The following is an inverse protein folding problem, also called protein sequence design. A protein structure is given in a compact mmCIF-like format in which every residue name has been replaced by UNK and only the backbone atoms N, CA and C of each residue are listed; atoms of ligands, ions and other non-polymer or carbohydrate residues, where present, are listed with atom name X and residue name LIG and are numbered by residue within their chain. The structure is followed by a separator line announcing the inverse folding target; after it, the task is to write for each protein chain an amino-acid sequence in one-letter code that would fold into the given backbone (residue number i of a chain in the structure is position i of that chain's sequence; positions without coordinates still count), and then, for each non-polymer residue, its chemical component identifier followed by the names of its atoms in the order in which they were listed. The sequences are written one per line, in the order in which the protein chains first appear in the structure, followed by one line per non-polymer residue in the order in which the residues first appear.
data_IF_471108974391
#
_entry.id   IF_471108974391
#
_cell.length_a   1.000
_cell.length_b   1.000
_cell.length_c   1.000
_cell.angle_alpha   90.00
_cell.angle_beta   90.00
_cell.angle_gamma   90.00
#
_symmetry.space_group_name_H-M   'P 1'
#
loop_
_entity.id
_entity.type
_entity.pdbx_description
1 polymer ?
#
# COMPACT_ATOMS: atom_id res chain seq x y z
N UNK A 1 -15.16 -19.18 24.90
CA UNK A 1 -14.58 -18.54 24.44
C UNK A 1 -13.14 -18.35 24.34
N UNK A 2 -12.18 -18.78 23.55
CA UNK A 2 -10.82 -18.45 23.84
C UNK A 2 -11.10 -17.27 23.32
N UNK A 3 -10.01 -16.09 23.74
CA UNK A 3 -9.38 -14.94 23.06
C UNK A 3 -8.45 -15.22 22.26
N UNK A 4 -8.91 -15.59 20.69
CA UNK A 4 -7.88 -15.51 19.40
C UNK A 4 -7.52 -13.92 18.67
N UNK A 5 -6.30 -13.77 19.75
CA UNK A 5 -5.42 -12.96 19.25
C UNK A 5 -5.18 -13.16 17.94
N UNK A 6 -5.57 -12.98 16.88
CA UNK A 6 -4.56 -13.42 16.05
C UNK A 6 -3.18 -12.50 15.66
N UNK A 7 -2.24 -13.19 16.52
CA UNK A 7 -0.57 -12.93 15.98
C UNK A 7 -0.58 -11.92 14.68
N UNK A 8 -0.75 -11.03 14.00
CA UNK A 8 -0.26 -10.62 13.08
C UNK A 8 1.24 -10.72 12.43
N UNK A 9 1.92 -11.30 11.83
CA UNK A 9 2.97 -11.69 11.17
C UNK A 9 3.66 -10.54 11.63
N UNK A 10 4.59 -9.79 12.63
CA UNK A 10 5.75 -8.27 12.36
C UNK A 10 6.64 -8.93 11.26
N UNK A 11 5.81 -8.59 9.98
CA UNK A 11 6.70 -8.48 9.09
C UNK A 11 7.71 -7.01 9.33
N UNK A 12 8.75 -7.14 9.82
CA UNK A 12 9.94 -6.56 10.17
C UNK A 12 10.02 -5.44 8.75
N UNK A 13 9.58 -4.23 9.26
CA UNK A 13 10.23 -3.03 8.38
C UNK A 13 11.72 -3.38 7.43
N UNK A 14 12.12 -4.53 7.78
CA UNK A 14 13.17 -4.68 7.10
C UNK A 14 12.85 -5.01 5.29
N UNK A 15 13.70 -3.53 4.71
CA UNK A 15 13.93 -3.17 2.97
C UNK A 15 13.73 -5.18 2.38
N UNK A 16 12.72 -5.93 1.95
CA UNK A 16 12.97 -6.99 1.17
C UNK A 16 12.78 -6.72 -0.39
N UNK A 17 14.01 -6.54 -0.65
CA UNK A 17 14.59 -6.37 -2.25
C UNK A 17 13.32 -7.55 -3.33
N UNK A 18 12.95 -8.63 -2.52
CA UNK A 18 12.42 -9.48 -2.95
C UNK A 18 10.47 -8.95 -3.37
N UNK A 19 10.56 -8.37 -2.73
CA UNK A 19 8.86 -8.02 -2.31
C UNK A 19 8.58 -6.82 -3.41
N UNK A 20 10.14 -5.44 -3.60
CA UNK A 20 9.84 -4.70 -4.12
C UNK A 20 10.19 -4.93 -5.96
N UNK A 21 10.57 -6.21 -6.23
CA UNK A 21 10.61 -6.67 -7.50
C UNK A 21 9.35 -7.27 -7.87
N UNK A 22 8.25 -8.39 -6.76
CA UNK A 22 6.86 -8.72 -7.68
C UNK A 22 6.17 -7.36 -7.35
N UNK A 23 6.14 -6.30 -6.57
CA UNK A 23 5.37 -5.07 -6.93
C UNK A 23 5.82 -4.50 -8.25
N UNK A 24 6.86 -4.50 -8.60
CA UNK A 24 7.22 -4.02 -9.84
C UNK A 24 6.69 -4.69 -11.24
N UNK A 25 6.74 -6.39 -10.86
CA UNK A 25 6.06 -7.13 -12.02
C UNK A 25 4.56 -7.07 -12.21
N UNK A 26 3.94 -6.34 -11.06
CA UNK A 26 2.44 -5.80 -11.54
C UNK A 26 2.42 -5.07 -12.83
N UNK A 27 3.85 -4.31 -13.01
CA UNK A 27 3.11 -3.68 -13.99
C UNK A 27 3.72 -4.11 -15.63
N UNK A 28 4.56 -5.54 -15.57
CA UNK A 28 4.51 -6.04 -17.08
C UNK A 28 3.47 -5.95 -17.53
N UNK A 29 2.37 -6.76 -17.58
CA UNK A 29 1.54 -6.64 -17.94
C UNK A 29 0.42 -5.52 -18.71
N UNK A 30 1.07 -4.19 -18.49
CA UNK A 30 0.42 -2.59 -18.63
C UNK A 30 1.99 -1.56 -19.16
N UNK A 31 2.98 -2.65 -19.26
CA UNK A 31 4.61 -1.77 -19.74
C UNK A 31 3.92 -0.21 -20.78
N UNK A 32 3.50 -0.68 -21.91
CA UNK A 32 2.89 0.33 -22.52
C UNK A 32 2.22 1.40 -22.12
N UNK A 33 1.87 1.39 -20.93
CA UNK A 33 1.02 2.57 -20.45
C UNK A 33 2.43 3.51 -19.46
N UNK A 34 3.44 2.31 -18.94
CA UNK A 34 4.54 3.28 -18.46
C UNK A 34 5.48 3.66 -18.89
N UNK A 35 5.91 3.46 -20.63
CA UNK A 35 6.69 3.99 -21.69
C UNK A 35 6.03 5.03 -22.16
N UNK A 36 4.75 5.07 -21.88
CA UNK A 36 4.17 5.92 -22.73
C UNK A 36 3.83 7.27 -21.40
N UNK A 37 3.77 7.15 -20.17
CA UNK A 37 3.72 8.41 -19.34
C UNK A 37 5.06 8.75 -18.72
N UNK A 38 6.15 7.82 -19.13
CA UNK A 38 7.49 8.10 -18.91
C UNK A 38 7.94 9.10 -19.69
N UNK A 39 7.80 8.62 -21.31
CA UNK A 39 7.79 9.68 -22.17
C UNK A 39 7.51 10.66 -22.50
N UNK A 40 5.97 10.81 -21.73
CA UNK A 40 5.41 12.85 -21.39
C UNK A 40 6.14 13.08 -20.41
N UNK A 41 6.32 12.14 -19.46
CA UNK A 41 7.23 13.42 -18.09
C UNK A 41 8.12 14.00 -19.02
N UNK A 42 8.63 12.91 -19.81
CA UNK A 42 10.01 13.33 -20.30
C UNK A 42 10.41 15.11 -21.35
N UNK A 43 9.16 14.87 -21.60
CA UNK A 43 8.80 15.90 -22.80
C UNK A 43 8.42 16.94 -21.88
N UNK A 44 7.57 17.13 -20.98
CA UNK A 44 7.12 17.87 -19.96
C UNK A 44 8.41 18.50 -18.85
N UNK A 45 9.41 17.52 -18.34
CA UNK A 45 10.53 18.19 -18.10
C UNK A 45 11.61 18.70 -18.69
N UNK A 46 11.21 18.59 -20.02
CA UNK A 46 12.00 19.42 -20.69
C UNK A 46 11.52 20.57 -21.05
N UNK A 47 10.00 20.41 -20.95
CA UNK A 47 9.81 21.86 -21.60
C UNK A 47 9.63 22.84 -20.03
N UNK A 48 9.65 22.11 -19.22
CA UNK A 48 9.21 23.24 -17.69
C UNK A 48 11.21 23.87 -18.04
N UNK A 49 12.02 23.05 -18.36
CA UNK A 49 13.40 23.72 -17.89
C UNK A 49 13.50 24.51 -19.12
N UNK A 50 13.05 24.01 -20.50
CA UNK A 50 12.82 25.44 -21.48
C UNK A 50 12.57 26.33 -21.67
N UNK A 51 11.43 26.57 -20.31
CA UNK A 51 10.46 27.59 -20.49
C UNK A 51 11.48 28.64 -19.52
N UNK A 52 12.29 28.11 -18.47
CA UNK A 52 13.08 28.92 -17.96
C UNK A 52 14.36 29.51 -18.33
N UNK A 53 14.55 28.61 -19.85
CA UNK A 53 15.48 29.36 -20.99
C UNK A 53 14.88 29.99 -21.89
N UNK A 54 13.40 30.12 -22.38
CA UNK A 54 12.96 31.35 -22.58
C UNK A 54 12.89 32.38 -22.32
N UNK A 55 12.48 32.12 -20.48
CA UNK A 55 12.10 33.66 -19.76
C UNK A 55 14.08 34.04 -19.98
N UNK A 56 14.88 33.63 -19.67
CA UNK A 56 16.37 34.19 -19.96
C UNK A 56 16.28 34.75 -20.91
N UNK A 57 15.47 34.38 -22.54
CA UNK A 57 15.76 35.05 -23.77
C UNK A 57 15.02 36.03 -23.76
N UNK A 58 14.14 36.10 -23.22
CA UNK A 58 12.99 37.30 -23.09
C UNK A 58 13.85 38.60 -22.50
N UNK A 59 14.33 38.23 -21.08
CA UNK A 59 15.08 39.11 -20.42
C UNK A 59 16.51 39.75 -21.65
N UNK A 60 17.54 38.91 -21.97
CA UNK A 60 18.37 39.17 -22.63
C UNK A 60 18.16 39.70 -24.33
N UNK A 61 16.96 38.93 -25.34
CA UNK A 61 17.03 39.18 -26.60
C UNK A 61 15.63 40.26 -26.96
N UNK A 62 14.84 40.71 -26.04
CA UNK A 62 13.25 41.30 -25.93
C UNK A 62 13.98 42.55 -25.07
N UNK A 63 13.75 42.17 -23.81
CA UNK A 63 13.96 43.50 -23.05
C UNK A 63 15.31 44.33 -22.60
N UNK A 64 16.57 43.88 -22.75
CA UNK A 64 18.08 44.57 -22.50
C UNK A 64 18.39 45.10 -24.05
N UNK A 65 17.52 43.99 -24.89
CA UNK A 65 18.08 44.53 -26.70
C UNK A 65 17.40 45.52 -27.20
N UNK A 66 16.07 45.81 -26.46
CA UNK A 66 14.92 46.64 -27.19
C UNK A 66 14.02 46.21 -28.42
N UNK A 67 14.34 44.93 -28.16
CA UNK A 67 13.52 44.29 -29.75
C UNK A 67 12.48 43.71 -29.88
N UNK A 68 11.38 44.49 -29.85
CA UNK A 68 10.04 44.17 -29.51
C UNK A 68 9.78 43.06 -30.66
N UNK A 69 10.24 42.74 -31.99
CA UNK A 69 9.97 41.68 -32.59
C UNK A 69 10.38 40.32 -32.04
N UNK A 70 11.45 40.37 -31.76
CA UNK A 70 12.42 39.62 -30.83
C UNK A 70 11.40 38.75 -29.35
N UNK A 71 10.84 39.83 -29.14
CA UNK A 71 10.02 39.88 -27.90
C UNK A 71 8.70 38.94 -28.22
N UNK A 72 8.07 39.40 -29.09
CA UNK A 72 7.02 39.03 -29.83
C UNK A 72 6.78 37.61 -30.04
N UNK A 73 7.96 37.03 -30.81
CA UNK A 73 8.29 35.75 -31.08
C UNK A 73 8.43 34.77 -30.26
N UNK A 74 9.36 35.25 -29.55
CA UNK A 74 9.54 34.68 -28.05
C UNK A 74 8.09 34.40 -27.30
N UNK A 75 7.43 35.22 -26.74
CA UNK A 75 6.06 35.32 -26.23
C UNK A 75 4.85 34.37 -27.00
N UNK A 76 5.42 34.33 -28.58
CA UNK A 76 3.93 33.95 -29.19
C UNK A 76 4.68 32.16 -28.99
N UNK A 77 5.77 31.75 -28.92
CA UNK A 77 6.42 30.52 -29.21
C UNK A 77 6.62 30.19 -27.61
N UNK A 78 6.59 30.71 -26.38
CA UNK A 78 5.92 30.41 -24.81
C UNK A 78 4.45 30.07 -25.27
N UNK A 79 3.59 31.03 -25.81
CA UNK A 79 2.47 30.49 -25.58
C UNK A 79 1.50 29.05 -26.14
N UNK A 80 2.42 28.95 -27.36
CA UNK A 80 2.31 27.34 -28.49
C UNK A 80 2.50 26.65 -27.64
N UNK A 81 3.90 26.73 -27.01
CA UNK A 81 4.73 25.37 -26.50
C UNK A 81 3.47 25.22 -24.89
N UNK A 82 2.91 26.52 -24.21
CA UNK A 82 2.04 26.04 -23.05
C UNK A 82 1.06 24.93 -23.41
N UNK A 83 0.29 25.06 -24.81
CA UNK A 83 -0.56 23.93 -25.54
C UNK A 83 0.18 22.41 -25.18
N UNK A 84 1.19 22.83 -25.74
CA UNK A 84 1.73 21.67 -26.18
C UNK A 84 2.10 20.66 -24.16
N UNK A 85 2.47 21.45 -23.46
CA UNK A 85 2.79 21.03 -22.13
C UNK A 85 1.48 21.01 -22.00
N UNK A 86 0.31 21.31 -21.57
CA UNK A 86 -0.85 21.13 -21.05
C UNK A 86 -1.32 20.07 -21.61
N UNK A 87 -1.01 19.86 -22.69
CA UNK A 87 -1.40 18.38 -23.27
C UNK A 87 -0.49 17.22 -22.56
N UNK A 88 0.84 17.21 -22.31
CA UNK A 88 1.73 16.59 -21.73
C UNK A 88 1.06 16.11 -20.19
N UNK A 89 0.67 17.00 -20.03
CA UNK A 89 0.70 17.54 -18.33
C UNK A 89 -0.89 16.09 -18.67
N UNK A 90 -1.95 15.92 -19.32
CA UNK A 90 -2.70 15.73 -19.10
C UNK A 90 -3.10 14.45 -19.44
N UNK A 91 -2.01 14.31 -20.43
CA UNK A 91 -1.26 12.76 -21.06
C UNK A 91 -1.52 11.99 -19.72
N UNK A 92 0.41 12.26 -19.01
CA UNK A 92 0.54 11.51 -18.58
C UNK A 92 -0.31 10.83 -16.81
N UNK A 93 -0.99 12.65 -16.45
CA UNK A 93 -2.05 12.29 -15.34
C UNK A 93 -3.14 11.34 -15.66
N UNK A 94 -3.84 11.18 -17.40
CA UNK A 94 -4.80 10.41 -17.45
C UNK A 94 -3.77 8.86 -17.71
N UNK A 95 -2.77 8.77 -18.39
CA UNK A 95 -2.32 7.55 -18.42
C UNK A 95 -1.94 6.35 -17.18
N UNK A 96 -1.29 7.35 -15.95
CA UNK A 96 -0.96 6.74 -14.43
C UNK A 96 -2.32 7.01 -13.68
N UNK A 97 -3.52 7.68 -13.72
CA UNK A 97 -4.69 7.11 -13.52
C UNK A 97 -5.03 6.07 -14.21
N UNK A 98 -4.82 5.34 -15.42
CA UNK A 98 -5.52 4.44 -15.96
C UNK A 98 -4.84 3.54 -15.72
N UNK A 99 -3.66 3.43 -15.89
CA UNK A 99 -2.40 2.18 -14.85
C UNK A 99 -2.99 1.91 -13.48
N UNK A 100 -3.01 3.04 -12.99
CA UNK A 100 -3.23 3.09 -11.28
C UNK A 100 -4.39 1.94 -11.12
N UNK A 101 -5.56 1.93 -11.47
CA UNK A 101 -6.70 1.46 -11.94
C UNK A 101 -7.24 0.33 -12.35
N UNK A 102 -5.87 -0.29 -13.23
CA UNK A 102 -5.72 -1.49 -14.05
C UNK A 102 -5.18 -2.25 -12.99
N UNK A 103 -4.39 -1.63 -12.37
CA UNK A 103 -3.31 -2.43 -11.30
C UNK A 103 -4.36 -2.99 -10.25
N UNK A 104 -4.90 -1.79 -9.62
CA UNK A 104 -5.78 -2.18 -8.70
C UNK A 104 -7.36 -3.22 -8.92
N UNK A 105 -7.56 -2.81 -10.19
CA UNK A 105 -8.65 -3.90 -10.61
C UNK A 105 -7.93 -5.51 -10.24
N UNK A 106 -6.97 -5.86 -11.10
CA UNK A 106 -6.20 -7.21 -11.22
C UNK A 106 -5.61 -7.94 -10.07
N UNK A 107 -5.05 -7.08 -9.21
CA UNK A 107 -5.03 -7.48 -7.67
C UNK A 107 -5.97 -7.46 -6.88
N UNK A 108 -7.00 -6.53 -6.76
CA UNK A 108 -8.30 -7.03 -6.62
C UNK A 108 -9.08 -8.38 -6.61
N UNK A 109 -8.81 -9.09 -8.29
CA UNK A 109 -9.35 -9.81 -9.00
C UNK A 109 -9.13 -11.00 -8.56
N UNK A 110 -7.47 -11.11 -8.97
CA UNK A 110 -6.54 -12.22 -8.17
C UNK A 110 -7.26 -12.48 -6.97
N UNK A 111 -6.94 -11.43 -6.06
CA UNK A 111 -6.82 -12.02 -4.48
C UNK A 111 -8.68 -12.57 -4.76
N UNK A 112 -9.77 -12.05 -4.76
CA UNK A 112 -11.25 -12.36 -4.53
C UNK A 112 -11.02 -14.04 -5.27
N UNK A 113 -10.90 -14.06 -6.15
CA UNK A 113 -10.38 -15.65 -6.78
C UNK A 113 -10.08 -16.27 -5.84
N UNK A 114 -8.74 -16.12 -5.82
CA UNK A 114 -7.50 -17.00 -4.64
C UNK A 114 -8.42 -16.89 -3.16
N UNK A 115 -9.27 -16.48 -2.87
CA UNK A 115 -9.74 -16.23 -1.59
C UNK A 115 -11.23 -16.85 -1.56
N UNK A 116 -11.86 -17.43 -2.74
CA UNK A 116 -12.84 -18.43 -3.20
C UNK A 116 -11.82 -19.76 -3.60
N UNK A 117 -10.87 -20.19 -3.07
CA UNK A 117 -10.44 -21.49 -3.22
C UNK A 117 -9.48 -21.58 -2.50
N UNK A 118 -9.31 -21.02 -1.24
CA UNK A 118 -8.73 -20.80 0.39
C UNK A 118 -9.73 -21.86 0.95
N UNK A 119 -9.44 -22.83 2.20
CA UNK A 119 -10.25 -23.60 2.34
C UNK A 119 -10.90 -22.87 4.14
N UNK A 120 -11.87 -23.88 4.65
CA UNK A 120 -12.46 -22.91 5.37
C UNK A 120 -11.46 -22.51 6.51
N UNK A 121 -10.48 -23.21 6.96
CA UNK A 121 -9.06 -23.08 7.73
C UNK A 121 -8.67 -21.82 7.77
N UNK A 122 -8.49 -21.67 6.64
CA UNK A 122 -8.38 -19.82 6.34
C UNK A 122 -8.73 -19.13 7.20
N UNK A 123 -10.24 -19.40 6.83
CA UNK A 123 -10.98 -18.16 7.22
C UNK A 123 -11.62 -18.17 8.67
N UNK A 124 -11.32 -20.02 9.76
CA UNK A 124 -11.69 -19.92 10.95
C UNK A 124 -10.25 -18.64 11.59
N UNK A 125 -8.72 -18.90 11.05
CA UNK A 125 -7.42 -18.38 11.68
C UNK A 125 -7.42 -17.29 11.57
N UNK A 126 -7.92 -16.72 10.31
CA UNK A 126 -7.60 -15.22 9.57
C UNK A 126 -9.02 -14.33 9.59
N UNK A 127 -8.28 -12.71 10.63
CA UNK A 127 -9.82 -12.06 10.66
C UNK A 127 -10.44 -11.36 9.45
N UNK A 128 -11.79 -11.73 9.61
CA UNK A 128 -12.12 -11.17 8.51
C UNK A 128 -12.17 -9.27 8.13
N UNK A 129 -11.54 -8.36 8.93
CA UNK A 129 -11.27 -7.25 9.12
C UNK A 129 -10.17 -7.07 8.21
N UNK A 130 -8.93 -8.26 8.62
CA UNK A 130 -7.51 -8.27 7.98
C UNK A 130 -8.15 -8.78 6.22
N UNK A 131 -8.88 -9.98 5.76
CA UNK A 131 -9.28 -9.61 4.26
C UNK A 131 -9.46 -9.13 3.58
N UNK A 132 -9.81 -7.90 4.61
CA UNK A 132 -10.39 -6.81 3.65
C UNK A 132 -10.07 -5.61 3.90
N UNK A 133 -8.89 -5.35 4.54
CA UNK A 133 -8.36 -4.68 4.32
C UNK A 133 -7.23 -4.70 2.93
N UNK A 134 -6.45 -6.02 2.98
CA UNK A 134 -5.84 -6.71 1.54
C UNK A 134 -6.49 -6.25 0.60
N UNK A 135 -7.65 -6.49 0.59
CA UNK A 135 -8.66 -6.56 -0.93
C UNK A 135 -9.06 -4.65 -0.93
N UNK A 136 -9.02 -4.06 0.04
CA UNK A 136 -9.42 -2.77 -0.22
C UNK A 136 -8.12 -1.57 -0.28
N UNK A 137 -7.86 -1.15 1.15
CA UNK A 137 -6.74 -0.22 1.33
C UNK A 137 -5.24 -0.76 0.63
N UNK A 138 -4.85 -1.94 1.08
CA UNK A 138 -3.89 -2.20 0.71
C UNK A 138 -3.26 -2.49 -0.46
N UNK A 139 -4.25 -2.67 -1.21
CA UNK A 139 -4.49 -2.73 -3.14
C UNK A 139 -4.79 -1.49 -3.41
N UNK A 140 -4.77 -0.33 -2.97
CA UNK A 140 -4.68 0.95 -3.43
C UNK A 140 -3.31 1.70 -2.92
N UNK A 141 -3.16 1.34 -1.65
CA UNK A 141 -1.19 1.45 -1.67
C UNK A 141 -0.51 1.13 -2.38
N UNK A 142 -0.54 -0.02 -2.85
CA UNK A 142 0.29 -0.64 -3.33
C UNK A 142 0.14 -0.07 -4.82
N UNK A 143 -0.91 0.18 -5.42
CA UNK A 143 -0.90 0.75 -6.93
C UNK A 143 -0.74 1.88 -6.95
N UNK A 144 -1.24 2.92 -6.32
CA UNK A 144 -0.31 4.57 -6.15
C UNK A 144 0.54 4.55 -5.42
N UNK A 145 1.61 3.84 -5.35
CA UNK A 145 3.20 3.43 -5.22
C UNK A 145 3.48 3.44 -6.51
N UNK A 146 3.36 2.01 -6.93
CA UNK A 146 3.49 1.99 -9.00
C UNK A 146 3.38 2.83 -9.68
N UNK A 147 2.22 3.74 -10.01
CA UNK A 147 2.02 4.94 -10.34
C UNK A 147 2.51 6.10 -10.37
N UNK A 148 1.74 6.47 -9.09
CA UNK A 148 1.78 8.05 -8.64
C UNK A 148 3.01 8.29 -7.90
N UNK A 149 3.81 7.36 -6.98
CA UNK A 149 4.93 7.32 -5.99
C UNK A 149 6.12 7.34 -7.00
N UNK A 150 5.93 6.27 -8.55
CA UNK A 150 6.83 5.95 -9.37
C UNK A 150 6.96 7.50 -10.74
N UNK A 151 5.93 7.74 -10.52
CA UNK A 151 5.70 9.06 -11.56
C UNK A 151 6.43 10.34 -10.81
N UNK A 152 6.12 10.89 -9.37
CA UNK A 152 6.99 11.37 -8.90
C UNK A 152 8.58 11.71 -8.29
N UNK A 153 8.85 10.36 -8.60
CA UNK A 153 10.20 9.83 -8.66
C UNK A 153 11.03 10.11 -9.80
N UNK A 154 10.15 9.64 -11.06
CA UNK A 154 10.91 9.84 -12.32
C UNK A 154 10.64 11.03 -12.73
N UNK A 155 9.58 12.07 -12.55
CA UNK A 155 9.51 13.41 -13.10
C UNK A 155 10.56 14.28 -11.85
N UNK A 156 10.74 13.89 -10.45
CA UNK A 156 11.89 14.42 -9.72
C UNK A 156 13.31 14.32 -10.28
N UNK A 157 14.11 12.76 -10.62
CA UNK A 157 15.30 12.78 -11.48
C UNK A 157 15.32 13.60 -12.75
N UNK A 158 14.24 13.71 -13.96
CA UNK A 158 13.74 14.28 -15.02
C UNK A 158 14.29 15.99 -14.58
N UNK A 159 13.23 16.25 -13.87
CA UNK A 159 13.56 17.84 -13.27
C UNK A 159 14.97 18.35 -12.69
N UNK A 160 15.49 17.26 -12.30
CA UNK A 160 16.80 17.87 -11.76
C UNK A 160 18.01 17.39 -12.84
N UNK A 161 17.60 16.42 -13.73
CA UNK A 161 18.32 16.22 -14.78
C UNK A 161 18.27 17.34 -16.12
N UNK A 162 17.30 17.75 -16.28
CA UNK A 162 17.07 18.60 -17.34
C UNK A 162 18.01 20.48 -17.04
N UNK A 163 16.96 20.63 -15.94
CA UNK A 163 17.51 21.91 -15.15
C UNK A 163 18.89 21.97 -15.06
N UNK A 164 19.89 21.01 -14.72
CA UNK A 164 21.17 20.77 -14.85
C UNK A 164 21.58 20.66 -15.79
N UNK A 165 21.26 20.27 -17.14
CA UNK A 165 21.41 20.46 -18.61
C UNK A 165 21.62 21.99 -18.99
N UNK A 166 20.37 22.85 -18.52
CA UNK A 166 20.44 24.03 -19.18
C UNK A 166 21.25 24.88 -18.26
N UNK A 167 21.50 24.40 -16.96
CA UNK A 167 22.14 25.54 -16.37
C UNK A 167 24.08 24.99 -16.60
N UNK A 168 24.15 23.87 -16.87
CA UNK A 168 25.46 23.95 -17.74
C UNK A 168 26.15 24.26 -19.00
N UNK A 169 25.18 24.48 -19.56
CA UNK A 169 24.37 24.99 -21.24
C UNK A 169 24.99 26.33 -21.17
N UNK A 170 24.27 26.84 -20.24
CA UNK A 170 24.42 28.13 -20.07
C UNK A 170 25.64 28.87 -19.60
N UNK A 171 26.29 28.60 -18.52
CA UNK A 171 27.35 28.43 -17.68
C UNK A 171 27.83 27.07 -17.11
N UNK A 172 28.87 26.47 -17.53
CA UNK A 172 28.67 25.51 -16.65
C UNK A 172 30.06 25.62 -15.53
N UNK A 173 30.55 26.67 -15.24
CA UNK A 173 31.16 26.84 -14.32
C UNK A 173 30.26 26.95 -12.92
N UNK A 174 29.24 28.10 -13.06
CA UNK A 174 28.57 28.52 -12.16
C UNK A 174 27.29 27.06 -11.64
N UNK A 175 27.07 26.20 -13.01
CA UNK A 175 26.25 25.36 -13.08
C UNK A 175 26.63 24.35 -11.76
N UNK A 176 28.10 24.07 -12.04
CA UNK A 176 29.20 22.86 -11.04
C UNK A 176 28.75 23.27 -9.86
N UNK A 177 29.01 24.60 -9.61
CA UNK A 177 29.34 25.50 -7.90
C UNK A 177 27.34 25.21 -7.53
N UNK A 178 26.17 25.26 -8.80
CA UNK A 178 24.96 24.94 -7.68
C UNK A 178 24.62 23.81 -7.90
N UNK A 179 25.41 22.82 -8.53
CA UNK A 179 24.80 21.53 -8.56
C UNK A 179 25.40 21.28 -7.22
N UNK A 180 26.89 21.03 -6.54
CA UNK A 180 27.05 21.15 -5.65
C UNK A 180 26.04 21.18 -4.00
N UNK A 181 24.76 21.98 -4.34
CA UNK A 181 24.21 22.07 -3.47
C UNK A 181 22.98 21.03 -3.36
N UNK A 182 22.90 20.52 -4.54
CA UNK A 182 22.16 19.51 -4.55
C UNK A 182 21.96 17.99 -3.48
N UNK A 183 23.66 17.60 -3.52
CA UNK A 183 23.62 16.70 -2.18
C UNK A 183 23.30 16.85 -1.21
N UNK A 184 23.75 18.70 -0.72
CA UNK A 184 23.66 19.05 0.66
C UNK A 184 21.83 18.75 0.95
N UNK A 185 21.42 19.79 0.30
CA UNK A 185 19.98 19.21 0.03
C UNK A 185 19.17 18.16 0.18
N UNK A 186 20.07 17.19 -0.04
CA UNK A 186 19.27 15.72 -0.32
C UNK A 186 20.25 15.42 1.26
N UNK A 187 20.66 15.23 1.72
CA UNK A 187 21.03 14.72 3.00
C UNK A 187 20.42 15.56 3.96
N UNK A 188 20.29 16.66 4.02
CA UNK A 188 19.26 17.71 5.30
C UNK A 188 18.02 17.42 5.45
N UNK A 189 17.41 16.76 3.95
CA UNK A 189 16.03 16.48 3.78
C UNK A 189 16.04 14.93 4.54
N UNK A 190 16.99 14.19 4.03
CA UNK A 190 16.95 12.52 4.55
C UNK A 190 17.35 12.58 5.89
N UNK A 191 17.83 13.68 6.38
CA UNK A 191 17.96 13.79 7.91
C UNK A 191 16.93 14.12 8.87
N UNK A 192 16.10 15.35 8.46
CA UNK A 192 14.99 16.05 8.81
C UNK A 192 13.74 14.91 8.88
N UNK A 193 13.95 14.20 7.85
CA UNK A 193 12.80 13.38 7.50
C UNK A 193 12.65 11.67 8.58
N UNK A 194 14.09 11.64 8.63
CA UNK A 194 14.22 10.53 9.40
C UNK A 194 13.66 10.78 11.15
N UNK A 195 14.20 11.93 10.96
CA UNK A 195 13.68 12.19 12.89
C UNK A 195 12.32 12.46 12.60
N UNK A 196 11.50 13.20 11.56
CA UNK A 196 9.88 13.49 11.47
C UNK A 196 9.73 12.60 11.86
N UNK A 197 9.84 11.51 10.96
CA UNK A 197 8.44 10.09 11.18
C UNK A 197 8.70 8.94 12.31
N UNK A 198 10.01 9.33 12.92
CA UNK A 198 10.46 8.89 13.99
C UNK A 198 9.50 8.94 15.24
N UNK A 199 9.35 10.77 15.33
CA UNK A 199 8.64 11.28 16.46
C UNK A 199 7.33 10.88 15.80
N UNK A 200 6.56 11.16 14.65
CA UNK A 200 5.22 10.34 13.90
C UNK A 200 4.73 9.01 14.81
N UNK A 201 5.98 8.23 14.28
CA UNK A 201 5.49 7.13 14.95
C UNK A 201 5.76 7.15 16.16
N UNK A 202 5.62 7.37 17.39
CA UNK A 202 6.00 7.86 18.56
C UNK A 202 4.55 8.17 19.14
N UNK A 203 4.10 9.39 18.15
CA UNK A 203 2.64 9.80 18.22
C UNK A 203 1.53 8.75 17.97
N UNK A 204 2.15 8.62 17.18
CA UNK A 204 1.15 7.00 16.50
C UNK A 204 0.45 5.86 17.61
N UNK A 205 2.11 5.42 18.18
CA UNK A 205 1.76 4.71 19.52
C UNK A 205 1.38 5.29 20.64
N UNK A 206 1.68 6.35 21.15
CA UNK A 206 0.74 6.63 22.10
C UNK A 206 -0.55 7.12 22.08
N UNK A 207 -1.04 7.58 20.42
CA UNK A 207 -2.21 7.97 20.28
C UNK A 207 -3.44 6.68 20.63
N UNK A 208 -2.67 5.47 20.20
CA UNK A 208 -3.01 3.95 20.22
C UNK A 208 -3.65 3.57 21.86
N UNK A 209 -2.50 3.70 22.54
CA UNK A 209 -2.65 3.89 24.13
C UNK A 209 -3.58 5.07 24.62
N UNK A 210 -3.81 5.95 24.15
CA UNK A 210 -5.01 7.12 24.60
C UNK A 210 -6.17 6.26 24.19
N UNK A 211 -6.33 6.07 22.67
CA UNK A 211 -7.17 5.24 22.66
C UNK A 211 -8.08 3.79 23.03
N UNK A 212 -6.88 3.34 23.67
CA UNK A 212 -7.40 2.06 24.46
C UNK A 212 -7.65 2.58 25.86
N UNK A 213 -7.42 3.29 26.27
CA UNK A 213 -7.47 4.33 27.92
C UNK A 213 -8.66 4.85 27.73
N UNK A 214 -9.43 5.39 26.71
CA UNK A 214 -11.07 6.04 26.86
C UNK A 214 -11.91 4.68 26.67
N UNK A 215 -11.40 3.66 25.68
CA UNK A 215 -12.51 2.11 25.77
C UNK A 215 -12.69 1.83 27.05
N UNK A 216 -11.62 2.03 27.60
CA UNK A 216 -11.24 0.97 28.97
C UNK A 216 -12.17 1.96 30.28
N UNK A 217 -12.21 3.22 30.22
CA UNK A 217 -12.78 4.50 31.23
C UNK A 217 -14.61 4.39 30.70
N UNK A 218 -14.53 4.40 29.26
CA UNK A 218 -15.90 4.31 28.69
C UNK A 218 -16.78 3.26 28.67
N UNK A 219 -16.46 2.15 29.42
CA UNK A 219 -16.75 0.77 28.90
C UNK A 219 -16.57 0.33 30.01
N UNK A 220 -16.19 0.69 31.35
CA UNK A 220 -15.79 0.54 32.93
C UNK A 220 -16.47 2.14 33.69
N UNK A 221 -17.70 2.72 32.93
CA UNK A 221 -17.66 4.07 33.48
C UNK A 221 -18.64 4.01 34.39
N UNK A 222 -18.98 3.04 35.10
CA UNK A 222 -20.13 2.48 36.02
C UNK A 222 -19.58 2.18 37.04
N UNK A 223 -18.19 1.81 37.06
CA UNK A 223 -16.94 1.23 38.36
C UNK A 223 -16.49 1.65 38.72
N UNK A 224 -15.35 3.20 37.81
CA UNK A 224 -15.10 4.03 37.67
C UNK A 224 -15.99 5.53 38.92
N UNK A 225 -17.50 5.54 38.26
CA UNK A 225 -18.66 6.26 39.21
C UNK A 225 -18.63 5.34 40.56
N UNK A 226 -18.69 4.17 40.56
CA UNK A 226 -19.13 3.46 42.04
C UNK A 226 -17.86 3.85 42.92
N UNK A 227 -17.06 3.71 42.65
CA UNK A 227 -15.45 3.61 43.05
C UNK A 227 -14.89 5.59 43.80
N UNK A 228 -15.61 6.17 42.78
CA UNK A 228 -15.28 8.16 43.00
C UNK A 228 -13.77 8.08 42.46
N UNK A 229 -13.22 7.64 41.61
CA UNK A 229 -12.08 7.04 41.01
C UNK A 229 -11.89 8.59 39.67
N UNK A 230 -12.94 9.63 39.30
CA UNK A 230 -12.67 10.48 37.85
C UNK A 230 -11.12 10.93 38.33
N UNK A 231 -11.01 11.67 39.14
CA UNK A 231 -9.62 12.80 39.71
C UNK A 231 -8.45 11.84 38.82
N UNK A 232 -8.23 10.68 39.80
CA UNK A 232 -7.43 9.69 39.63
C UNK A 232 -7.03 9.04 38.07
N UNK A 233 -8.67 8.85 37.94
CA UNK A 233 -8.28 8.21 36.25
C UNK A 233 -8.25 9.62 35.33
N UNK A 234 -8.47 11.05 35.53
CA UNK A 234 -8.21 11.93 34.73
C UNK A 234 -6.51 12.14 35.16
N UNK A 235 -5.56 12.24 35.86
CA UNK A 235 -4.15 11.79 36.19
C UNK A 235 -3.45 11.00 35.64
N UNK A 236 -4.18 9.91 35.54
CA UNK A 236 -3.71 8.83 34.23
C UNK A 236 -3.57 9.26 33.51
N UNK A 237 -5.14 9.64 32.60
CA UNK A 237 -5.02 10.31 30.99
C UNK A 237 -4.53 11.51 30.96
N UNK A 238 -4.24 12.76 32.13
CA UNK A 238 -2.97 13.40 31.81
C UNK A 238 -1.55 13.21 31.30
N UNK A 239 -1.00 12.17 31.61
CA UNK A 239 0.16 11.63 31.76
C UNK A 239 0.45 11.44 30.36
N UNK A 240 -0.94 10.82 29.73
CA UNK A 240 -0.75 10.07 28.63
C UNK A 240 -0.74 11.05 27.42
N UNK A 241 -1.79 11.74 27.79
CA UNK A 241 -1.62 12.98 26.81
C UNK A 241 -0.77 14.14 26.76
N UNK A 242 0.18 13.86 28.27
CA UNK A 242 1.22 14.63 27.95
C UNK A 242 2.48 14.68 27.65
N UNK A 243 2.27 12.40 27.73
CA UNK A 243 3.31 12.23 26.42
C UNK A 243 3.11 12.58 25.27
N UNK A 244 1.55 12.61 24.74
CA UNK A 244 1.54 12.99 23.21
C UNK A 244 1.60 14.55 22.68
N UNK A 245 1.52 15.54 23.68
CA UNK A 245 1.93 16.50 23.57
C UNK A 245 3.43 16.85 23.35
N UNK A 246 4.55 16.38 24.08
CA UNK A 246 5.61 16.09 24.03
C UNK A 246 6.57 15.53 22.63
N UNK A 247 5.85 14.56 22.14
CA UNK A 247 6.28 13.90 21.40
C UNK A 247 5.48 14.81 19.75
N UNK A 248 4.19 15.31 20.23
CA UNK A 248 4.03 16.11 19.11
C UNK A 248 4.47 16.88 18.42
N UNK A 249 4.63 18.08 19.67
CA UNK A 249 5.43 19.17 19.42
C UNK A 249 6.88 19.51 19.08
N UNK A 250 7.30 18.16 19.46
CA UNK A 250 8.99 17.74 18.54
C UNK A 250 8.93 17.32 17.14
N UNK A 251 7.78 16.56 17.06
CA UNK A 251 7.08 16.29 15.46
C UNK A 251 6.95 17.72 14.96
N UNK A 252 6.44 18.36 15.28
CA UNK A 252 5.53 19.67 14.67
C UNK A 252 7.13 20.40 14.82
N UNK A 253 7.93 20.90 15.92
CA UNK A 253 9.04 21.66 15.45
C UNK A 253 10.09 21.39 14.66
N UNK A 254 10.00 20.15 14.72
CA UNK A 254 11.02 19.09 13.44
C UNK A 254 10.57 19.52 12.24
N UNK A 255 9.43 19.70 11.96
CA UNK A 255 8.94 19.87 10.75
C UNK A 255 8.60 21.33 10.08
N UNK A 256 8.58 22.45 11.10
CA UNK A 256 8.45 23.71 10.83
C UNK A 256 9.88 23.90 10.73
N UNK A 257 10.95 23.13 11.41
CA UNK A 257 12.73 23.66 11.01
C UNK A 257 12.68 23.26 9.61
N UNK A 258 12.52 22.50 9.22
CA UNK A 258 12.84 21.56 7.32
C UNK A 258 12.78 22.59 6.47
N UNK A 259 11.33 23.72 6.61
CA UNK A 259 11.66 24.46 5.37
C UNK A 259 12.33 25.74 5.29
N UNK A 260 12.52 26.47 6.66
CA UNK A 260 13.28 27.47 6.54
C UNK A 260 15.07 27.00 6.35
N UNK A 261 15.49 25.67 7.01
CA UNK A 261 16.82 25.00 6.70
C UNK A 261 16.73 24.95 5.15
N UNK A 262 15.89 24.50 4.71
CA UNK A 262 16.27 24.33 2.84
C UNK A 262 16.13 25.88 2.30
N UNK A 263 15.43 27.03 3.06
CA UNK A 263 15.46 28.13 2.36
C UNK A 263 16.66 28.76 2.62
N UNK A 264 17.13 28.51 4.14
CA UNK A 264 18.58 29.00 4.18
C UNK A 264 19.70 28.55 3.07
N UNK A 265 19.95 27.32 2.75
CA UNK A 265 20.69 26.87 2.04
C UNK A 265 20.18 27.52 0.41
N UNK A 266 19.42 27.44 0.45
CA UNK A 266 19.07 28.03 -1.54
C UNK A 266 19.27 29.49 -1.11
N UNK A 267 19.77 29.88 0.08
CA UNK A 267 20.11 31.77 0.00
C UNK A 267 21.20 31.75 -0.09
N UNK A 268 21.52 30.72 0.16
CA UNK A 268 23.15 30.82 0.50
C UNK A 268 23.77 30.47 -1.60
N UNK A 269 22.46 29.61 -1.47
CA UNK A 269 22.96 29.38 -3.34
C UNK A 269 22.36 30.81 -4.15
N UNK A 270 21.66 31.18 -3.71
CA UNK A 270 21.36 32.43 -4.66
C UNK A 270 22.24 33.59 -4.18
N UNK A 271 22.39 33.74 -3.21
CA UNK A 271 24.00 34.71 -2.98
C UNK A 271 24.84 34.47 -3.62
N UNK A 272 25.27 33.29 -3.74
CA UNK A 272 26.57 33.06 -4.24
C UNK A 272 26.12 32.90 -6.33
N UNK A 273 25.38 32.64 -6.39
CA UNK A 273 24.41 33.08 -8.18
C UNK A 273 24.66 34.60 -8.60
N UNK A 274 24.48 35.24 -7.31
CA UNK A 274 23.86 37.21 -7.62
C UNK A 274 25.76 37.57 -7.24
N UNK A 275 26.48 36.90 -6.71
CA UNK A 275 27.76 37.67 -6.52
C UNK A 275 28.59 36.85 -7.41
N UNK A 276 29.12 35.68 -7.94
CA UNK A 276 29.41 34.55 -9.08
C UNK A 276 28.90 35.29 -10.49
N UNK A 277 27.86 35.26 -10.80
CA UNK A 277 27.18 35.83 -12.04
C UNK A 277 27.36 37.56 -12.50
N UNK A 278 27.10 38.14 -10.99
CA UNK A 278 27.15 39.54 -11.13
C UNK A 278 28.62 40.26 -11.42
N UNK A 279 29.60 39.41 -11.04
CA UNK A 279 30.93 39.38 -11.60
C UNK A 279 31.67 39.14 -12.86
N UNK A 280 30.97 37.79 -13.26
CA UNK A 280 30.54 37.43 -15.09
C UNK A 280 30.19 38.14 -16.15
N UNK A 281 29.16 38.72 -15.55
CA UNK A 281 27.95 39.78 -15.95
C UNK A 281 28.67 41.28 -16.10
N UNK A 282 29.63 41.52 -15.35
CA UNK A 282 30.57 42.77 -15.76
C UNK A 282 31.40 42.78 -16.64
N UNK A 283 31.93 40.87 -16.85
CA UNK A 283 33.01 40.82 -17.54
C UNK A 283 32.62 40.12 -18.97
N UNK A 284 31.36 40.78 -19.06
CA UNK A 284 30.75 39.57 -20.34
C UNK A 284 30.34 38.55 -20.11
N UNK A 285 31.22 37.81 -19.77
CA UNK A 285 30.98 36.23 -19.40
C UNK A 285 29.37 35.72 -19.28
N UNK A 286 28.20 36.73 -18.55
CA UNK A 286 27.07 35.86 -18.58
C UNK A 286 26.30 37.33 -18.56
N UNK A 287 24.84 37.27 -18.98
CA UNK A 287 23.81 37.81 -19.08
C UNK A 287 23.43 37.87 -18.20
N UNK A 288 22.42 39.30 -18.18
CA UNK A 288 21.51 39.46 -16.50
C UNK A 288 20.52 38.38 -16.69
N UNK A 289 19.62 37.68 -17.64
CA UNK A 289 18.92 36.78 -18.49
C UNK A 289 19.01 35.16 -17.76
N UNK A 290 20.60 35.04 -18.03
CA UNK A 290 21.64 34.34 -17.84
C UNK A 290 21.35 34.43 -15.91
N UNK A 291 21.89 35.72 -15.43
CA UNK A 291 21.60 35.69 -13.77
C UNK A 291 20.12 34.69 -13.33
N UNK A 292 18.95 35.50 -13.75
CA UNK A 292 17.74 35.08 -13.90
C UNK A 292 17.69 33.55 -13.49
N UNK A 293 17.61 33.01 -14.70
CA UNK A 293 17.34 31.75 -15.33
C UNK A 293 18.07 30.66 -14.45
N UNK A 294 19.43 31.49 -13.82
CA UNK A 294 20.29 30.63 -12.24
C UNK A 294 19.56 30.45 -11.44
N UNK A 295 18.67 31.91 -10.84
CA UNK A 295 17.78 31.71 -9.40
C UNK A 295 16.57 31.34 -9.80
N UNK A 296 15.70 31.17 -11.38
CA UNK A 296 14.67 29.96 -11.08
C UNK A 296 15.18 28.76 -11.13
N UNK A 297 15.88 28.11 -11.99
CA UNK A 297 16.58 26.61 -11.77
C UNK A 297 16.62 26.39 -10.53
N UNK A 298 17.23 27.34 -9.57
CA UNK A 298 17.46 26.86 -7.79
C UNK A 298 16.05 26.67 -7.33
N UNK A 299 15.27 27.81 -7.50
CA UNK A 299 13.63 27.39 -6.92
C UNK A 299 13.09 25.99 -7.48
N UNK A 300 13.11 26.05 -8.60
CA UNK A 300 12.62 25.37 -9.52
C UNK A 300 12.78 23.79 -8.87
N UNK A 301 14.55 23.65 -8.78
CA UNK A 301 15.23 22.14 -8.23
C UNK A 301 14.52 22.10 -7.10
N UNK A 302 14.32 22.93 -5.89
CA UNK A 302 13.77 22.61 -4.74
C UNK A 302 12.43 21.76 -4.47
N UNK A 303 11.53 21.68 -5.25
CA UNK A 303 10.31 20.82 -5.08
C UNK A 303 10.37 19.27 -5.40
N UNK A 304 11.36 18.85 -5.91
CA UNK A 304 11.42 17.75 -6.62
C UNK A 304 12.47 16.57 -5.58
N UNK A 305 13.25 17.97 -4.87
CA UNK A 305 13.81 16.91 -3.59
C UNK A 305 13.30 17.06 -2.55
N UNK A 306 11.93 17.58 -2.25
CA UNK A 306 11.26 17.59 -1.06
C UNK A 306 9.97 16.19 -1.51
N UNK A 307 9.59 16.16 -2.77
CA UNK A 307 8.78 15.52 -3.25
C UNK A 307 9.36 13.92 -2.76
N UNK A 308 10.87 13.87 -3.70
CA UNK A 308 11.55 12.43 -3.47
C UNK A 308 11.47 11.62 -2.01
N UNK A 309 11.86 12.74 -1.32
CA UNK A 309 11.77 12.15 0.21
C UNK A 309 10.59 11.93 0.46
N UNK A 310 8.97 12.31 0.03
CA UNK A 310 7.70 12.18 0.58
C UNK A 310 7.39 10.81 -0.36
N UNK A 311 8.10 10.26 -0.98
CA UNK A 311 7.98 9.15 -2.25
C UNK A 311 8.15 7.63 -1.70
N UNK A 312 9.69 7.89 -1.17
CA UNK A 312 10.56 7.36 0.06
C UNK A 312 9.92 6.55 1.38
N UNK A 313 9.21 7.64 1.72
CA UNK A 313 8.15 7.23 3.18
C UNK A 313 7.20 6.27 2.40
N UNK A 314 6.65 7.08 1.25
CA UNK A 314 5.11 6.30 0.88
C UNK A 314 5.57 4.84 0.34
N UNK A 315 6.91 4.47 -0.56
CA UNK A 315 6.97 3.71 -0.94
C UNK A 315 7.44 2.67 0.68
N UNK A 316 7.83 2.80 1.62
CA UNK A 316 8.25 1.74 2.57
C UNK A 316 6.84 1.12 3.20
N UNK A 317 5.40 2.12 3.44
CA UNK A 317 4.31 1.70 3.44
C UNK A 317 3.68 0.90 2.59
N UNK A 318 3.69 1.28 1.21
CA UNK A 318 3.37 0.29 0.60
C UNK A 318 3.73 -0.86 0.18
N UNK A 319 5.91 -1.20 0.72
CA UNK A 319 6.14 -2.26 0.87
C UNK A 319 5.13 -3.24 1.97
N UNK A 320 5.19 -3.16 2.82
CA UNK A 320 4.40 -3.31 4.32
C UNK A 320 3.12 -3.81 3.62
N UNK A 321 2.00 -3.01 3.10
CA UNK A 321 1.20 -3.54 2.46
C UNK A 321 0.86 -4.31 1.69
N UNK A 322 2.58 -4.42 0.74
CA UNK A 322 2.78 -5.56 -0.33
C UNK A 322 3.03 -7.05 0.05
N UNK A 323 3.40 -6.83 1.20
CA UNK A 323 4.49 -8.44 2.04
C UNK A 323 2.79 -8.97 2.04
N UNK A 324 1.87 -8.29 2.78
CA UNK A 324 0.43 -8.48 3.31
C UNK A 324 -0.16 -9.16 1.93
N UNK A 325 -0.63 -8.23 1.25
CA UNK A 325 -0.80 -8.93 -0.06
C UNK A 325 -0.15 -10.05 -0.24
N UNK A 326 0.74 -10.42 -0.51
CA UNK A 326 1.22 -11.09 -1.17
C UNK A 326 1.48 -12.91 0.09
N UNK A 327 1.07 -12.66 1.11
CA UNK A 327 0.94 -13.61 2.58
C UNK A 327 -0.57 -14.38 2.09
N UNK A 328 -1.06 -13.29 1.23
CA UNK A 328 -2.61 -13.41 0.73
C UNK A 328 -2.62 -14.28 -0.62
N UNK A 329 -1.99 -13.58 -1.39
CA UNK A 329 -2.09 -14.63 -2.49
C UNK A 329 -1.15 -15.36 -2.81
N UNK A 330 -0.14 -15.98 -1.90
CA UNK A 330 0.61 -16.94 -1.63
C UNK A 330 0.26 -18.22 -0.88
N UNK A 331 -0.90 -17.56 -0.13
CA UNK A 331 -1.61 -18.57 1.04
C UNK A 331 -2.32 -20.29 0.11
N UNK A 332 -1.70 -21.05 0.62
CA UNK A 332 -1.97 -22.36 0.10
C UNK A 332 -3.35 -23.02 0.90
N UNK A 333 -4.46 -23.24 0.06
CA UNK A 333 -5.69 -24.06 0.84
C UNK A 333 -4.99 -25.24 1.36
N UNK A 334 -5.39 -25.62 2.70
CA UNK A 334 -4.97 -27.05 3.18
C UNK A 334 -5.64 -27.91 3.03
N UNK A 335 -6.71 -27.96 2.38
CA UNK A 335 -7.78 -29.25 1.44
C UNK A 335 -7.81 -28.54 0.22
N UNK A 336 -7.01 -29.44 -0.53
CA UNK A 336 -6.76 -29.89 -2.29
C UNK A 336 -7.27 -30.68 -2.38
N UNK A 337 -7.82 -31.13 -3.67
CA UNK A 337 -7.96 -32.52 -4.51
C UNK A 337 -7.24 -32.99 -4.71
N UNK A 338 -6.78 -34.76 -4.27
CA UNK A 338 -5.79 -35.85 -4.35
C UNK A 338 -5.53 -35.48 -5.92
N UNK A 339 -3.92 -35.49 -6.45
CA UNK A 339 -3.89 -35.95 -7.95
C UNK A 339 -4.40 -37.37 -8.15
N UNK A 340 -5.37 -36.89 -9.29
CA UNK A 340 -6.12 -38.06 -9.89
C UNK A 340 -7.88 -38.40 -8.91
N UNK A 341 -8.06 -37.44 -8.12
CA UNK A 341 -9.39 -37.02 -7.65
C UNK A 341 -10.21 -36.86 -8.44
N UNK A 342 -11.63 -37.97 -8.46
CA UNK A 342 -11.89 -38.32 -9.37
C UNK A 342 -13.79 -37.66 -8.94
N UNK A 343 -14.86 -37.39 -9.87
CA UNK A 343 -16.06 -37.58 -9.89
C UNK A 343 -17.00 -38.66 -10.38
N UNK A 344 -17.52 -39.60 -8.79
CA UNK A 344 -18.03 -40.71 -8.57
C UNK A 344 -19.07 -40.70 -9.60
N UNK A 345 -19.97 -39.80 -9.83
CA UNK A 345 -21.25 -39.67 -10.32
C UNK A 345 -22.26 -39.60 -9.51
N UNK A 346 -22.16 -40.66 -8.46
CA UNK A 346 -22.98 -40.58 -6.89
C UNK A 346 -21.95 -41.40 -6.08
N UNK A 347 -22.55 -40.18 -5.01
CA UNK A 347 -22.03 -40.53 -3.93
C UNK A 347 -22.65 -41.78 -3.08
N UNK A 348 -24.18 -41.99 -3.25
CA UNK A 348 -24.81 -42.84 -2.78
C UNK A 348 -23.88 -44.17 -2.00
N UNK A 349 -24.21 -44.14 -0.43
CA UNK A 349 -24.11 -45.63 0.06
C UNK A 349 -23.72 -45.71 1.47
N UNK A 350 -23.23 -46.43 2.16
CA UNK A 350 -22.72 -45.49 3.47
C UNK A 350 -21.37 -45.08 3.65
N UNK A 351 -21.78 -44.04 5.42
CA UNK A 351 -20.62 -43.28 5.61
C UNK A 351 -20.28 -43.89 6.70
N UNK A 352 -18.66 -44.30 6.80
CA UNK A 352 -17.55 -44.97 7.81
C UNK A 352 -16.42 -43.81 7.88
N UNK A 353 -16.71 -43.38 9.52
CA UNK A 353 -15.76 -42.96 10.03
C UNK A 353 -14.73 -44.19 11.01
N UNK A 354 -12.99 -44.59 10.48
CA UNK A 354 -12.92 -45.59 10.48
C UNK A 354 -11.39 -44.82 11.68
N UNK A 355 -11.72 -44.81 13.49
CA UNK A 355 -10.32 -44.65 14.19
C UNK A 355 -10.27 -43.44 13.88
N UNK A 356 -10.44 -42.29 13.75
CA UNK A 356 -10.57 -40.90 12.82
C UNK A 356 -9.86 -40.27 14.43
N UNK A 357 -8.70 -39.62 13.74
CA UNK A 357 -8.51 -38.76 15.19
C UNK A 357 -8.21 -37.25 13.92
N UNK A 358 -8.65 -36.18 15.13
CA UNK A 358 -8.86 -34.61 14.35
C UNK A 358 -8.10 -33.67 15.60
N UNK A 359 -7.71 -32.61 14.93
CA UNK A 359 -7.18 -31.72 15.86
C UNK A 359 -7.36 -30.36 14.88
N UNK A 360 -8.07 -28.84 15.28
CA UNK A 360 -7.97 -27.38 14.58
C UNK A 360 -6.53 -27.23 14.75
N UNK A 361 -6.16 -27.50 15.60
CA UNK A 361 -4.58 -26.74 15.70
C UNK A 361 -3.48 -28.35 16.58
N UNK A 362 -2.28 -28.68 16.53
CA UNK A 362 -1.86 -29.84 16.94
C UNK A 362 -1.99 -30.24 18.11
N UNK A 363 -1.91 -29.31 19.37
CA UNK A 363 -2.12 -29.12 20.68
C UNK A 363 -3.16 -29.33 20.97
N UNK A 364 -4.34 -29.29 20.33
CA UNK A 364 -5.38 -29.34 21.18
C UNK A 364 -6.59 -30.13 20.12
N UNK A 365 -6.61 -32.13 20.54
CA UNK A 365 -7.24 -33.11 19.90
C UNK A 365 -8.81 -32.68 20.40
N UNK A 366 -9.45 -32.57 19.31
CA UNK A 366 -10.87 -32.48 19.53
C UNK A 366 -11.93 -34.00 19.21
N UNK A 367 -11.42 -34.79 18.61
CA UNK A 367 -11.78 -36.73 18.19
C UNK A 367 -10.65 -36.96 18.26
N UNK A 368 -10.47 -38.29 19.14
CA UNK A 368 -9.50 -39.17 19.13
C UNK A 368 -10.41 -40.36 18.91
N UNK A 369 -10.04 -41.64 18.13
CA UNK A 369 -10.18 -42.20 17.76
C UNK A 369 -11.80 -42.85 17.70
N UNK A 370 -12.17 -41.74 16.74
CA UNK A 370 -13.52 -41.77 16.37
C UNK A 370 -13.76 -42.73 15.81
N UNK A 371 -15.26 -43.54 16.18
CA UNK A 371 -15.73 -44.22 14.62
C UNK A 371 -17.05 -44.68 14.92
N UNK A 372 -17.66 -44.83 13.78
CA UNK A 372 -19.33 -44.23 13.19
C UNK A 372 -18.97 -45.13 11.68
N UNK A 373 -20.45 -45.20 11.67
CA UNK A 373 -21.10 -46.48 10.71
C UNK A 373 -22.84 -46.18 10.46
N UNK A 374 -23.05 -44.66 9.61
CA UNK A 374 -24.34 -44.83 9.44
C UNK A 374 -24.81 -45.26 8.01
N UNK A 375 -25.45 -46.43 7.79
CA UNK A 375 -26.32 -46.93 6.66
C UNK A 375 -26.91 -45.71 5.91
N UNK A 376 -27.01 -46.19 4.50
CA UNK A 376 -27.82 -45.65 3.58
C UNK A 376 -29.09 -45.77 4.19
N UNK A 377 -29.68 -44.53 4.01
CA UNK A 377 -30.82 -44.06 4.12
C UNK A 377 -31.54 -44.02 6.29
N UNK A 378 -30.48 -44.02 7.06
CA UNK A 378 -30.51 -44.13 8.15
C UNK A 378 -30.60 -42.71 8.43
N UNK A 379 -30.68 -42.11 9.86
CA UNK A 379 -31.10 -41.10 10.44
C UNK A 379 -30.58 -41.03 11.13
N UNK A 380 -29.25 -40.83 11.72
CA UNK A 380 -28.70 -40.25 12.94
C UNK A 380 -28.33 -39.09 13.64
N UNK A 381 -28.94 -39.10 14.51
CA UNK A 381 -28.33 -38.18 15.89
C UNK A 381 -27.23 -38.03 16.88
N UNK A 382 -26.93 -36.92 16.69
CA UNK A 382 -25.51 -36.41 17.56
C UNK A 382 -26.02 -35.84 18.51
N UNK A 383 -25.69 -36.38 19.84
CA UNK A 383 -25.69 -35.32 20.98
C UNK A 383 -24.61 -35.68 22.61
N UNK A 384 -24.52 -34.35 22.84
CA UNK A 384 -23.07 -34.29 23.80
C UNK A 384 -23.09 -32.80 24.04
N UNK A 385 -22.53 -32.05 25.18
CA UNK A 385 -21.98 -31.47 25.43
C UNK A 385 -21.90 -30.08 24.57
N UNK A 386 -21.39 -28.88 24.48
CA UNK A 386 -21.12 -27.49 23.65
C UNK A 386 -19.52 -28.48 23.76
N UNK A 387 -18.55 -28.28 22.92
CA UNK A 387 -17.44 -29.13 22.70
C UNK A 387 -17.09 -30.21 22.08
N UNK A 388 -18.05 -30.96 22.69
CA UNK A 388 -17.74 -32.79 22.29
C UNK A 388 -17.35 -33.10 20.71
N UNK A 389 -17.02 -31.89 19.99
CA UNK A 389 -16.72 -32.53 18.62
C UNK A 389 -18.14 -32.59 17.66
N UNK A 390 -19.08 -32.65 18.43
CA UNK A 390 -20.37 -32.77 17.28
C UNK A 390 -20.11 -31.98 15.36
N UNK A 391 -20.07 -30.68 15.83
CA UNK A 391 -19.60 -29.76 14.60
C UNK A 391 -18.45 -30.15 14.09
N UNK A 392 -17.48 -30.59 14.42
CA UNK A 392 -16.02 -31.08 13.80
C UNK A 392 -16.43 -32.41 12.85
N UNK A 393 -17.22 -33.11 13.11
CA UNK A 393 -18.07 -34.19 12.64
C UNK A 393 -18.45 -34.10 11.31
N UNK A 394 -19.04 -33.11 10.92
CA UNK A 394 -20.10 -32.46 10.20
C UNK A 394 -19.38 -32.00 9.13
N UNK A 395 -18.33 -31.00 9.87
CA UNK A 395 -16.95 -30.58 9.20
C UNK A 395 -16.33 -31.20 8.39
N UNK A 396 -15.51 -32.12 8.98
CA UNK A 396 -14.98 -33.86 8.17
C UNK A 396 -15.88 -34.01 7.43
N UNK A 397 -17.09 -34.31 7.69
CA UNK A 397 -18.15 -35.34 6.29
C UNK A 397 -18.20 -34.19 5.31
N UNK A 398 -18.39 -33.00 5.34
CA UNK A 398 -18.48 -31.95 4.20
C UNK A 398 -17.32 -31.99 3.25
N UNK A 399 -15.90 -32.34 3.97
CA UNK A 399 -14.67 -31.91 4.02
C UNK A 399 -13.59 -30.79 3.85
N UNK A 400 -14.49 -30.21 4.52
CA UNK A 400 -14.16 -28.34 5.21
C UNK A 400 -12.76 -28.55 6.19
N UNK A 401 -12.44 -29.50 6.56
CA UNK A 401 -11.37 -30.25 7.37
C UNK A 401 -10.94 -31.64 6.61
N UNK A 402 -9.57 -31.90 6.73
CA UNK A 402 -9.35 -33.70 6.65
C UNK A 402 -8.88 -33.89 8.11
N UNK A 403 -9.37 -35.41 8.41
CA UNK A 403 -8.81 -36.29 9.27
C UNK A 403 -7.10 -36.05 9.38
N UNK A 404 -6.65 -35.97 11.01
CA UNK A 404 -5.25 -35.78 10.87
C UNK A 404 -4.80 -37.21 10.75
N UNK A 405 -5.47 -38.16 11.29
CA UNK A 405 -5.48 -39.47 11.24
C UNK A 405 -6.21 -40.80 11.18
N UNK A 406 -6.22 -41.98 10.63
CA UNK A 406 -7.66 -42.23 10.12
C UNK A 406 -8.42 -42.23 8.96
N UNK A 407 -9.68 -42.83 8.78
CA UNK A 407 -9.88 -42.62 7.43
C UNK A 407 -11.82 -42.82 7.61
N UNK A 408 -12.15 -41.34 6.64
CA UNK A 408 -13.23 -41.56 5.96
C UNK A 408 -13.52 -41.80 4.54
N UNK A 409 -14.47 -43.05 4.92
CA UNK A 409 -15.46 -43.49 3.50
C UNK A 409 -16.71 -43.47 3.25
N UNK A 410 -17.31 -42.51 2.10
CA UNK A 410 -18.19 -42.59 1.35
C UNK A 410 -18.79 -43.63 0.28
N UNK A 411 -19.80 -44.30 0.53
CA UNK A 411 -20.14 -45.68 -0.51
C UNK A 411 -18.89 -46.27 -0.78
N UNK A 412 -17.96 -46.78 0.20
CA UNK A 412 -17.16 -47.72 0.20
C UNK A 412 -15.89 -47.21 -0.44
N UNK A 413 -15.75 -45.71 -1.04
CA UNK A 413 -14.42 -45.43 -1.08
C UNK A 413 -13.52 -44.35 -0.01
N UNK A 414 -12.50 -43.85 0.12
CA UNK A 414 -12.18 -42.82 0.64
C UNK A 414 -12.25 -41.77 0.15
N UNK A 415 -13.32 -40.71 0.88
CA UNK A 415 -14.06 -39.79 0.17
C UNK A 415 -12.43 -38.64 0.01
N UNK A 416 -11.31 -38.69 0.24
CA UNK A 416 -9.85 -38.16 -0.46
C UNK A 416 -9.61 -38.39 -1.81
N UNK A 417 -10.10 -39.57 -2.39
CA UNK A 417 -10.28 -39.89 -3.71
C UNK A 417 -11.33 -38.80 -4.61
N UNK A 418 -12.37 -38.51 -4.11
CA UNK A 418 -13.01 -37.88 -5.01
C UNK A 418 -12.92 -36.65 -4.76
N UNK A 419 -13.03 -35.55 -5.65
CA UNK A 419 -13.21 -33.96 -5.93
C UNK A 419 -13.70 -33.44 -5.05
N UNK A 420 -13.31 -32.23 -4.40
CA UNK A 420 -14.34 -31.68 -3.27
C UNK A 420 -15.42 -30.93 -3.91
N UNK A 421 -15.38 -30.55 -4.96
CA UNK A 421 -16.62 -30.08 -6.07
C UNK A 421 -17.69 -31.81 -5.97
N UNK A 422 -17.02 -32.86 -6.16
CA UNK A 422 -17.95 -33.88 -6.31
C UNK A 422 -18.98 -34.16 -4.64
N UNK A 423 -18.45 -33.79 -3.85
CA UNK A 423 -18.49 -34.28 -2.50
C UNK A 423 -19.62 -32.88 -2.50
N UNK A 424 -19.24 -31.65 -2.42
CA UNK A 424 -19.52 -31.00 -1.84
C UNK A 424 -21.35 -30.36 -2.69
N UNK A 425 -21.62 -30.65 -3.80
CA UNK A 425 -22.65 -30.82 -4.48
C UNK A 425 -23.72 -31.64 -4.28
N UNK A 426 -23.43 -32.67 -3.69
CA UNK A 426 -23.87 -33.62 -3.19
C UNK A 426 -24.59 -33.75 -1.75
N UNK A 427 -23.95 -33.42 -0.81
CA UNK A 427 -24.13 -33.16 0.44
C UNK A 427 -24.94 -31.75 0.67
N UNK A 428 -26.03 -32.11 1.47
CA UNK A 428 -26.51 -30.77 2.13
C UNK A 428 -26.47 -30.51 3.20
N UNK A 429 -26.29 -28.84 3.84
CA UNK A 429 -26.11 -28.99 4.83
C UNK A 429 -27.12 -27.59 5.45
N UNK A 430 -27.32 -28.00 6.71
CA UNK A 430 -28.69 -26.55 6.99
C UNK A 430 -28.05 -26.72 8.69
N UNK A 431 -27.15 -24.88 8.62
CA UNK A 431 -26.48 -24.56 9.82
C UNK A 431 -27.72 -23.91 10.47
N UNK A 432 -27.27 -24.00 11.73
CA UNK A 432 -28.09 -23.48 13.01
C UNK A 432 -28.46 -21.87 13.04
N UNK A 433 -27.40 -21.39 11.79
CA UNK A 433 -28.07 -19.81 12.31
C UNK A 433 -26.94 -20.07 10.08
N UNK A 434 -28.45 -20.08 9.53
CA UNK A 434 -28.69 -19.93 8.16
C UNK A 434 -27.65 -18.32 7.47
N UNK A 435 -27.11 -18.34 6.73
CA UNK A 435 -26.55 -16.53 5.72
C UNK A 435 -27.53 -16.35 4.98
N UNK A 436 -28.09 -15.60 4.83
CA UNK A 436 -28.53 -14.93 4.17
C UNK A 436 -28.18 -13.75 3.07
N UNK A 437 -27.78 -14.26 1.85
CA UNK A 437 -27.63 -13.17 1.10
C UNK A 437 -28.15 -12.06 0.91
N UNK A 438 -27.60 -10.88 0.27
CA UNK A 438 -28.66 -9.58 0.02
C UNK A 438 -29.43 -10.01 -1.27
N UNK A 439 -30.67 -9.94 -1.52
CA UNK A 439 -31.05 -10.40 -2.40
C UNK A 439 -32.39 -10.68 -2.53
N UNK A 440 -33.50 -11.09 -3.52
CA UNK A 440 -34.53 -11.93 -3.08
C UNK A 440 -34.56 -13.01 -2.41
N UNK A 441 -35.41 -13.34 -1.81
CA UNK A 441 -36.10 -14.61 -1.23
C UNK A 441 -35.94 -15.67 -2.50
N UNK A 442 -36.74 -15.58 -3.10
CA UNK A 442 -36.57 -16.64 -4.59
C UNK A 442 -34.90 -16.79 -4.96
N UNK A 443 -33.71 -15.69 -4.75
CA UNK A 443 -33.01 -16.00 -5.46
C UNK A 443 -32.18 -16.82 -4.32
N UNK A 444 -32.22 -16.94 -2.88
CA UNK A 444 -31.58 -16.90 -1.77
C UNK A 444 -32.16 -18.92 -1.89
N UNK A 445 -33.11 -19.21 -2.20
CA UNK A 445 -33.65 -20.66 -1.99
C UNK A 445 -33.04 -21.35 -3.53
N UNK A 446 -32.44 -20.43 -4.57
CA UNK A 446 -32.05 -20.94 -5.49
C UNK A 446 -30.25 -20.85 -5.20
N UNK A 447 -29.67 -20.53 -5.04
CA UNK A 447 -28.55 -20.53 -4.51
C UNK A 447 -27.66 -21.71 -4.73
N UNK A 448 -28.16 -22.21 -3.86
CA UNK A 448 -27.30 -23.72 -4.77
C UNK A 448 -27.63 -24.71 -5.85
#
# INVERSE_FOLDING_TARGET
MSDYQFEEEEFTTQFNGSTLLRVVELVKPHWYWVIGFIATIAVVSILDSYFTYLSKRIIDEGIMAGNQAALRDIVIRYGGLIVVQAAGVFSFIYMAGVLGERIRYDLRQKMFNHLQQLSLSYYNKTPVGWIMSRVTSDSERVAELVTWGFLDATMGVMNIATAGFFMLMINWRLGLIVLTIIPILVIVASIFQKRIILQYRRVRKINSKITGAYNENITGVRVVKAFGREDRNLEEFGELTGEMYRSGYRAAWLSALFFPTVQLISSFALGAIIWFGGIQAQNGLLTIGGIQAFVSYVIFMLWPIQEMARVYAEMQNAIASAERIFSLVDAIPDVTDQPGAIDPGTIQGDIIFDQVNFAYEDDDPVLQNFNLHVKRGETIALVGPTGGGKSTIVNLLCRFFEPTTGNLCIGGRDYRELSLEAIQSRIGIVLQTPHLFSGTIRDNIRYG
#
